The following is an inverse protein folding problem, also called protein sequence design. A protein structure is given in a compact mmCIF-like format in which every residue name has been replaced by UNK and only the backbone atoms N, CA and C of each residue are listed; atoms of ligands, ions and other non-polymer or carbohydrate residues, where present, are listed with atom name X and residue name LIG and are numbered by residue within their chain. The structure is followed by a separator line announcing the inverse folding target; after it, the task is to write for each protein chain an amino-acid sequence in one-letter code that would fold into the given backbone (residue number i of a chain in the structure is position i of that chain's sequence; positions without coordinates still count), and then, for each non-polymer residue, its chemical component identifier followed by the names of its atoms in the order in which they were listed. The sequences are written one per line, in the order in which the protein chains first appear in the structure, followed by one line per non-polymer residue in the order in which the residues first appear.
data_IF_726737330577
#
_entry.id   IF_726737330577
#
_cell.length_a   1.000
_cell.length_b   1.000
_cell.length_c   1.000
_cell.angle_alpha   90.00
_cell.angle_beta   90.00
_cell.angle_gamma   90.00
#
_symmetry.space_group_name_H-M   'P 1'
#
loop_
_entity.id
_entity.type
_entity.pdbx_description
1 polymer ?
#
# COMPACT_ATOMS: atom_id res chain seq x y z
N UNK A 1 10.48 -21.83 -19.88
CA UNK A 1 10.32 -21.72 -18.32
C UNK A 1 9.33 -22.24 -17.65
N UNK A 2 9.58 -22.44 -16.21
CA UNK A 2 8.51 -23.01 -15.29
C UNK A 2 8.60 -22.16 -14.14
N UNK A 3 7.48 -21.74 -13.74
CA UNK A 3 7.40 -20.34 -12.59
C UNK A 3 6.59 -21.49 -11.29
N UNK A 4 7.14 -21.16 -10.08
CA UNK A 4 6.77 -21.94 -9.03
C UNK A 4 6.54 -20.58 -8.10
N UNK A 5 5.37 -20.58 -7.84
CA UNK A 5 4.84 -20.13 -6.31
C UNK A 5 4.31 -20.13 -5.23
N UNK A 6 4.92 -20.16 -4.01
CA UNK A 6 4.37 -20.00 -3.02
C UNK A 6 3.74 -19.35 -1.94
N UNK A 7 2.53 -19.46 -1.55
CA UNK A 7 2.00 -18.77 -0.32
C UNK A 7 2.49 -19.16 0.89
N UNK A 8 2.87 -18.26 1.86
CA UNK A 8 3.25 -18.52 2.89
C UNK A 8 2.21 -17.83 4.12
N UNK A 9 2.60 -18.31 5.12
CA UNK A 9 1.77 -17.93 6.40
C UNK A 9 2.65 -16.61 7.06
N UNK A 10 2.42 -16.43 8.17
CA UNK A 10 3.55 -15.51 9.17
C UNK A 10 4.18 -16.50 9.91
N UNK A 11 3.84 -17.44 10.16
CA UNK A 11 5.09 -18.65 10.41
C UNK A 11 5.78 -19.19 9.53
N UNK A 12 6.17 -18.54 7.87
CA UNK A 12 6.68 -19.45 7.04
C UNK A 12 5.77 -20.87 6.20
N UNK A 13 5.08 -21.35 7.02
CA UNK A 13 4.44 -22.23 6.85
C UNK A 13 3.66 -22.54 5.03
N UNK A 14 3.86 -22.89 4.16
CA UNK A 14 3.36 -22.78 3.14
C UNK A 14 1.89 -23.34 3.20
N UNK A 15 0.85 -22.47 2.57
CA UNK A 15 -0.78 -22.56 2.53
C UNK A 15 -1.08 -22.73 0.89
N UNK A 16 -0.25 -22.04 0.24
CA UNK A 16 -1.21 -22.38 -1.37
C UNK A 16 0.51 -22.79 -2.06
N UNK A 17 0.39 -23.36 -3.25
CA UNK A 17 1.02 -23.41 -4.07
C UNK A 17 0.49 -23.31 -5.46
N UNK A 18 1.62 -22.71 -6.70
CA UNK A 18 1.16 -23.00 -7.97
C UNK A 18 2.21 -23.14 -8.82
N UNK A 19 2.23 -24.11 -10.03
CA UNK A 19 3.07 -24.02 -11.17
C UNK A 19 2.53 -23.63 -12.19
N UNK A 20 3.45 -22.99 -13.39
CA UNK A 20 2.93 -22.55 -14.69
C UNK A 20 4.16 -23.04 -15.61
N UNK A 21 4.47 -23.69 -16.48
CA UNK A 21 4.92 -23.73 -17.66
C UNK A 21 4.88 -22.98 -18.78
N UNK A 22 5.82 -22.34 -19.33
CA UNK A 22 5.96 -20.92 -20.14
C UNK A 22 6.54 -21.54 -21.42
N UNK A 23 6.07 -20.96 -22.47
CA UNK A 23 7.05 -20.56 -23.48
C UNK A 23 7.15 -18.99 -23.56
N UNK A 24 8.21 -18.56 -23.47
CA UNK A 24 8.56 -17.09 -23.74
C UNK A 24 9.46 -16.62 -24.85
N UNK A 25 8.91 -15.90 -25.28
CA UNK A 25 10.21 -15.15 -26.77
C UNK A 25 9.91 -14.19 -26.38
N UNK A 26 9.52 -12.94 -25.56
CA UNK A 26 9.10 -11.98 -25.89
C UNK A 26 8.86 -11.52 -23.42
N UNK A 27 8.49 -10.55 -23.35
CA UNK A 27 7.44 -10.30 -22.18
C UNK A 27 6.39 -10.41 -22.25
N UNK A 28 6.30 -11.19 -21.09
CA UNK A 28 5.07 -12.54 -21.21
C UNK A 28 4.89 -11.79 -19.85
N UNK A 29 3.24 -11.39 -20.27
CA UNK A 29 1.79 -11.58 -18.47
C UNK A 29 1.74 -12.86 -17.86
N UNK A 30 1.38 -13.28 -17.01
CA UNK A 30 0.47 -15.01 -16.62
C UNK A 30 -0.28 -14.34 -15.25
N UNK A 31 -0.85 -14.84 -15.26
CA UNK A 31 -1.83 -14.95 -13.78
C UNK A 31 -1.78 -16.14 -12.91
N UNK A 32 -1.34 -16.14 -11.36
CA UNK A 32 -1.82 -17.45 -11.01
C UNK A 32 -3.19 -17.50 -9.95
N UNK A 33 -3.56 -17.66 -9.78
CA UNK A 33 -4.80 -17.75 -8.65
C UNK A 33 -4.84 -18.89 -7.13
N UNK A 34 -4.90 -18.49 -6.31
CA UNK A 34 -4.51 -18.97 -4.92
C UNK A 34 -5.43 -19.00 -3.83
N UNK A 35 -5.87 -20.30 -3.95
CA UNK A 35 -7.21 -20.20 -2.47
C UNK A 35 -6.83 -20.84 -1.35
N UNK A 36 -6.28 -19.69 0.04
CA UNK A 36 -6.10 -19.77 1.07
C UNK A 36 -7.13 -19.65 2.32
N UNK A 37 -7.31 -21.09 2.65
CA UNK A 37 -8.27 -21.41 3.17
C UNK A 37 -8.55 -20.90 4.76
N UNK A 38 -9.19 -20.23 5.45
CA UNK A 38 -9.24 -19.60 6.65
C UNK A 38 -8.31 -19.02 7.15
N UNK A 39 -7.89 -17.77 6.14
CA UNK A 39 -6.85 -16.66 6.31
C UNK A 39 -6.88 -16.18 7.24
N UNK A 40 -6.27 -15.43 7.75
CA UNK A 40 -5.78 -14.94 8.89
C UNK A 40 -6.24 -13.20 8.03
N UNK A 41 -6.78 -12.23 8.73
CA UNK A 41 -7.25 -11.02 8.14
C UNK A 41 -6.52 -10.12 8.20
N UNK A 42 -5.53 -9.45 7.76
CA UNK A 42 -4.95 -7.71 8.29
C UNK A 42 -5.88 -7.01 8.28
N UNK A 43 -5.86 -6.32 10.16
CA UNK A 43 -6.07 -5.18 10.34
C UNK A 43 -5.40 -4.08 11.10
N UNK A 44 -5.47 -2.91 11.74
CA UNK A 44 -5.00 -2.66 13.15
C UNK A 44 -4.65 -3.56 13.69
N UNK A 45 -5.21 -4.41 14.13
CA UNK A 45 -5.38 -4.67 15.59
C UNK A 45 -4.70 -5.83 15.06
N UNK A 46 -4.33 -6.53 13.87
CA UNK A 46 -3.88 -7.48 13.85
C UNK A 46 -3.26 -7.87 12.40
N UNK A 47 -2.36 -6.84 12.48
CA UNK A 47 -1.65 -6.84 11.23
C UNK A 47 -0.74 -8.07 10.36
N UNK A 48 -1.73 -9.07 10.16
CA UNK A 48 -0.83 -9.99 10.09
C UNK A 48 -0.47 -10.20 8.56
N UNK A 49 0.60 -10.14 8.32
CA UNK A 49 1.25 -10.47 6.52
C UNK A 49 1.36 -11.82 6.05
N UNK A 50 1.38 -12.21 5.11
CA UNK A 50 1.60 -13.18 4.09
C UNK A 50 2.77 -13.48 3.38
N UNK A 51 3.47 -14.12 2.90
CA UNK A 51 4.35 -14.03 1.29
C UNK A 51 4.15 -14.40 0.29
N UNK A 52 4.64 -14.01 -0.79
CA UNK A 52 5.02 -14.70 -2.68
C UNK A 52 6.54 -14.75 -1.96
N UNK A 53 6.49 -16.30 -2.50
CA UNK A 53 7.76 -16.69 -2.88
C UNK A 53 7.48 -17.13 -4.15
N UNK A 54 8.01 -16.51 -5.52
CA UNK A 54 8.24 -16.68 -6.91
C UNK A 54 8.86 -17.47 -7.32
N UNK A 55 9.48 -18.23 -8.06
CA UNK A 55 10.50 -18.96 -8.89
C UNK A 55 10.82 -19.17 -9.90
N UNK A 56 11.58 -18.71 -11.14
CA UNK A 56 11.61 -18.56 -12.18
C UNK A 56 12.93 -20.02 -12.73
N UNK A 57 12.37 -20.93 -13.16
CA UNK A 57 13.61 -22.17 -13.63
C UNK A 57 13.47 -22.07 -15.35
N UNK A 58 14.43 -22.22 -15.74
CA UNK A 58 14.97 -23.07 -16.95
C UNK A 58 15.36 -24.59 -16.86
N UNK A 59 14.23 -25.18 -17.29
CA UNK A 59 14.90 -26.65 -16.91
C UNK A 59 14.77 -26.92 -15.45
N UNK A 60 15.83 -27.48 -14.67
CA UNK A 60 16.03 -27.50 -13.32
C UNK A 60 16.71 -26.12 -13.10
N UNK A 61 17.25 -25.25 -13.55
CA UNK A 61 18.06 -24.61 -12.89
C UNK A 61 17.57 -23.42 -12.45
N UNK A 62 17.43 -22.93 -11.57
CA UNK A 62 16.74 -21.46 -11.04
C UNK A 62 17.81 -20.21 -11.57
N UNK A 63 16.88 -19.59 -12.10
CA UNK A 63 17.07 -18.51 -13.10
C UNK A 63 16.88 -17.21 -12.06
N UNK A 64 15.40 -17.07 -11.29
CA UNK A 64 15.15 -15.78 -10.63
C UNK A 64 14.42 -15.68 -10.06
N UNK A 65 14.76 -15.07 -8.56
CA UNK A 65 13.72 -15.46 -7.52
C UNK A 65 13.15 -14.04 -6.74
N UNK A 66 11.79 -13.82 -6.60
CA UNK A 66 10.89 -12.50 -5.76
C UNK A 66 10.38 -12.85 -5.30
N UNK A 67 10.21 -12.26 -4.15
CA UNK A 67 9.56 -12.10 -2.61
C UNK A 67 8.88 -10.69 -2.39
N UNK A 68 7.09 -11.08 -2.16
CA UNK A 68 6.29 -10.26 -2.14
C UNK A 68 5.47 -10.39 -0.63
N UNK A 69 5.42 -9.18 -0.26
CA UNK A 69 4.72 -9.32 0.76
C UNK A 69 3.57 -8.39 0.83
N UNK A 70 2.47 -9.44 1.21
CA UNK A 70 1.04 -9.07 1.34
C UNK A 70 0.08 -9.38 2.38
N UNK A 71 -0.92 -8.65 2.37
CA UNK A 71 -1.86 -8.56 3.76
C UNK A 71 -3.20 -9.18 3.07
N UNK A 72 -4.29 -10.10 3.60
CA UNK A 72 -5.51 -10.02 3.02
C UNK A 72 -6.68 -9.48 3.60
N UNK A 73 -7.40 -8.82 2.71
CA UNK A 73 -8.08 -7.90 3.50
C UNK A 73 -9.58 -8.02 2.92
N UNK A 74 -10.40 -7.51 3.64
CA UNK A 74 -11.68 -6.75 2.67
C UNK A 74 -12.14 -5.26 2.76
N UNK A 75 -12.16 -4.69 1.63
CA UNK A 75 -12.54 -3.17 1.25
C UNK A 75 -13.82 -3.02 1.18
N UNK A 76 -14.67 -1.87 1.85
CA UNK A 76 -16.09 -1.65 1.36
C UNK A 76 -16.20 -0.60 1.19
N UNK A 77 -17.01 0.31 0.63
CA UNK A 77 -17.76 1.74 1.03
C UNK A 77 -19.17 1.48 0.74
N UNK A 78 -20.11 1.62 1.73
CA UNK A 78 -21.00 1.56 1.55
C UNK A 78 -21.82 3.15 1.73
N UNK A 79 -22.54 3.75 0.46
CA UNK A 79 -22.96 4.90 0.98
C UNK A 79 -24.12 4.60 1.95
N UNK A 80 -23.87 5.87 2.86
CA UNK A 80 -24.43 6.39 3.96
C UNK A 80 -24.02 5.77 5.14
N UNK A 81 -23.89 4.28 5.12
CA UNK A 81 -23.00 3.47 6.11
C UNK A 81 -21.41 3.41 6.37
N UNK A 82 -20.78 4.29 5.54
CA UNK A 82 -19.70 4.39 5.67
C UNK A 82 -18.36 3.17 5.48
N UNK A 83 -16.72 3.29 5.92
CA UNK A 83 -15.94 2.53 5.70
C UNK A 83 -16.57 1.24 6.64
N UNK A 84 -15.98 -0.23 5.67
CA UNK A 84 -16.13 -1.45 6.32
C UNK A 84 -14.66 -2.06 5.54
N UNK A 85 -13.92 -2.73 6.79
CA UNK A 85 -12.45 -3.65 6.82
C UNK A 85 -12.65 -5.06 7.42
N UNK A 86 -13.49 -5.64 6.38
CA UNK A 86 -13.06 -6.94 6.73
C UNK A 86 -14.77 -6.83 7.35
N UNK A 87 -15.68 -6.80 6.84
CA UNK A 87 -17.38 -6.71 7.02
C UNK A 87 -17.36 -5.67 8.07
N UNK A 88 -16.08 -5.14 8.85
CA UNK A 88 -16.78 -4.38 10.35
C UNK A 88 -16.95 -2.98 9.78
N UNK A 89 -17.75 -1.90 10.75
CA UNK A 89 -17.31 -0.67 10.44
C UNK A 89 -16.53 -0.13 10.90
N UNK A 90 -15.25 1.04 10.03
CA UNK A 90 -14.01 1.29 10.66
C UNK A 90 -14.44 2.75 10.54
N UNK A 91 -14.20 2.98 11.68
CA UNK A 91 -14.19 4.69 11.73
C UNK A 91 -12.04 4.99 11.69
N UNK A 92 -12.10 5.93 10.94
CA UNK A 92 -10.98 6.38 10.62
C UNK A 92 -10.48 7.64 11.99
N UNK A 93 -9.21 7.13 12.94
CA UNK A 93 -9.28 8.50 14.24
C UNK A 93 -7.87 8.29 13.73
N UNK A 94 -7.29 9.58 12.73
CA UNK A 94 -5.70 9.31 12.58
C UNK A 94 -5.41 10.87 12.49
N UNK A 95 -4.40 11.15 12.11
CA UNK A 95 -3.26 12.84 11.35
C UNK A 95 -3.38 12.78 9.82
N UNK A 96 -3.11 13.81 9.41
CA UNK A 96 -2.30 14.10 8.12
C UNK A 96 -0.81 14.13 9.06
N UNK A 97 -0.12 13.22 8.16
CA UNK A 97 1.29 13.27 7.84
C UNK A 97 2.17 13.86 7.04
N UNK A 98 3.08 14.92 7.34
CA UNK A 98 3.98 15.34 6.28
C UNK A 98 5.02 14.40 6.46
N UNK A 99 5.60 14.50 4.83
CA UNK A 99 7.36 13.64 5.08
C UNK A 99 8.38 14.46 5.63
N UNK A 100 8.37 14.65 7.07
CA UNK A 100 9.16 15.24 7.97
C UNK A 100 9.13 14.62 8.88
N UNK A 101 10.76 14.42 9.09
CA UNK A 101 10.77 13.74 10.36
C UNK A 101 11.99 14.54 11.58
N UNK A 102 10.72 16.18 11.62
CA UNK A 102 11.93 17.14 12.17
C UNK A 102 13.15 16.68 12.22
N UNK A 103 14.54 17.03 13.04
CA UNK A 103 15.36 17.09 12.85
C UNK A 103 16.46 16.59 11.43
N UNK A 104 15.55 15.48 11.23
CA UNK A 104 15.98 14.78 10.12
C UNK A 104 15.62 15.45 8.68
N UNK A 105 14.40 16.26 8.64
CA UNK A 105 13.91 17.08 7.97
C UNK A 105 12.99 15.69 6.70
N UNK A 106 13.23 15.77 5.44
CA UNK A 106 12.76 14.87 4.32
C UNK A 106 13.60 13.27 4.43
N UNK A 107 14.55 13.41 5.08
CA UNK A 107 15.45 11.87 5.09
C UNK A 107 14.77 10.82 5.19
N UNK A 108 14.75 9.76 4.68
CA UNK A 108 13.84 8.54 5.28
C UNK A 108 14.67 7.58 6.32
N UNK A 109 13.97 7.73 7.46
CA UNK A 109 14.93 6.85 8.42
C UNK A 109 13.97 6.01 8.73
N UNK A 110 14.04 4.67 9.12
CA UNK A 110 13.01 3.19 9.36
C UNK A 110 12.82 3.36 10.50
N UNK A 111 13.51 3.69 12.22
CA UNK A 111 13.57 3.59 13.39
C UNK A 111 13.06 5.20 13.59
N UNK A 112 13.02 6.18 12.77
CA UNK A 112 12.31 7.64 12.95
C UNK A 112 10.75 6.99 12.80
N UNK A 113 10.71 6.73 11.57
CA UNK A 113 9.32 6.02 10.82
C UNK A 113 8.32 5.02 12.01
N UNK A 114 8.81 4.31 11.93
CA UNK A 114 8.33 3.69 13.46
C UNK A 114 7.95 3.82 14.71
N UNK A 115 8.74 4.76 15.05
CA UNK A 115 8.84 5.34 16.19
C UNK A 115 7.37 6.36 15.95
N UNK A 116 7.20 6.95 15.51
CA UNK A 116 6.48 7.94 14.84
C UNK A 116 5.22 7.03 14.42
N UNK A 117 4.73 6.06 14.18
CA UNK A 117 3.77 5.31 13.33
C UNK A 117 3.21 4.47 15.44
N UNK A 118 4.37 4.30 16.35
CA UNK A 118 4.36 3.97 17.59
C UNK A 118 3.44 4.80 18.19
N UNK A 119 3.98 6.06 18.28
CA UNK A 119 3.48 7.18 19.22
C UNK A 119 1.80 7.05 18.68
N UNK A 120 1.86 7.58 17.50
CA UNK A 120 0.48 7.67 16.71
C UNK A 120 -0.63 6.41 17.08
N UNK A 121 -0.13 5.08 17.09
CA UNK A 121 -1.27 4.35 18.13
C UNK A 121 -1.31 4.41 19.53
N UNK A 122 -0.39 4.24 20.35
CA UNK A 122 -0.27 5.02 21.46
C UNK A 122 -1.19 6.37 21.83
N UNK A 123 -1.28 7.47 20.80
CA UNK A 123 -2.51 8.10 21.10
C UNK A 123 -4.31 7.86 20.32
N UNK A 124 -3.98 6.47 20.28
CA UNK A 124 -5.10 5.72 19.69
C UNK A 124 -5.57 5.93 18.17
N UNK A 125 -4.38 6.04 17.11
CA UNK A 125 -4.66 6.49 16.14
C UNK A 125 -4.56 5.07 15.30
N UNK A 126 -5.56 4.89 14.13
CA UNK A 126 -5.58 3.73 12.96
C UNK A 126 -5.31 3.83 11.84
N UNK A 127 -5.02 5.51 11.79
CA UNK A 127 -4.64 5.76 10.34
C UNK A 127 -4.01 6.82 10.29
N UNK A 128 -3.30 6.89 9.19
CA UNK A 128 -2.62 8.47 8.73
C UNK A 128 -3.03 8.80 7.29
N UNK A 129 -2.77 9.86 6.80
CA UNK A 129 -2.81 10.88 5.50
C UNK A 129 -1.62 11.16 5.44
N UNK A 130 -0.67 10.94 3.94
CA UNK A 130 0.05 11.43 3.34
C UNK A 130 -0.01 12.90 3.24
N UNK A 131 0.02 13.55 3.58
CA UNK A 131 0.12 15.22 3.05
C UNK A 131 1.05 15.62 2.54
N UNK A 132 1.31 15.79 1.09
CA UNK A 132 0.16 15.80 0.38
C UNK A 132 0.77 15.18 -0.88
N UNK A 133 1.81 14.16 -0.65
CA UNK A 133 2.54 13.47 -1.92
C UNK A 133 2.58 11.67 -1.69
N UNK A 134 3.17 10.67 -2.96
CA UNK A 134 3.45 9.03 -2.39
C UNK A 134 4.28 9.26 -1.36
N UNK A 135 3.62 8.09 -0.57
CA UNK A 135 4.12 8.18 1.07
C UNK A 135 5.64 7.08 0.67
N UNK A 136 7.02 7.65 1.50
CA UNK A 136 8.21 6.30 1.43
C UNK A 136 7.60 5.11 1.17
N UNK A 137 8.14 4.03 0.81
CA UNK A 137 8.30 2.71 0.86
C UNK A 137 8.28 2.20 2.44
N UNK A 138 9.40 2.59 2.96
CA UNK A 138 9.43 2.31 4.39
C UNK A 138 7.92 2.58 5.29
N UNK A 139 7.83 3.78 4.86
CA UNK A 139 6.57 4.23 5.79
C UNK A 139 5.09 3.67 5.53
N UNK A 140 5.62 3.11 4.41
CA UNK A 140 3.98 1.48 4.32
C UNK A 140 3.93 0.72 4.33
N UNK A 141 5.63 0.20 4.61
CA UNK A 141 5.97 -1.20 4.88
C UNK A 141 5.79 -0.99 6.36
N UNK A 142 6.07 -0.08 7.19
CA UNK A 142 6.18 0.15 8.61
C UNK A 142 4.56 0.10 9.38
N UNK A 143 3.54 0.90 7.97
CA UNK A 143 2.32 0.82 8.11
C UNK A 143 1.72 -0.28 8.07
N UNK A 144 2.18 -1.77 7.22
CA UNK A 144 1.82 -2.81 7.08
C UNK A 144 1.98 -3.78 8.48
N UNK A 145 3.14 -3.47 8.86
CA UNK A 145 3.89 -4.22 10.17
C UNK A 145 2.98 -3.93 11.11
N UNK A 146 2.82 -2.92 11.31
CA UNK A 146 2.47 -2.34 13.31
C UNK A 146 1.09 -2.02 12.65
N UNK A 147 0.27 -2.64 11.72
CA UNK A 147 -1.41 -1.90 11.91
C UNK A 147 -1.35 -0.71 11.82
N UNK A 148 -1.69 0.42 10.69
CA UNK A 148 -1.98 1.16 10.29
C UNK A 148 -2.06 1.82 9.41
N UNK A 149 -3.66 2.01 9.19
CA UNK A 149 -4.05 2.52 7.57
C UNK A 149 -3.98 3.67 7.10
N UNK A 150 -3.59 3.44 6.17
CA UNK A 150 -2.77 4.97 5.11
C UNK A 150 -4.14 5.25 4.16
N UNK A 151 -4.08 6.33 4.06
CA UNK A 151 -4.82 7.28 2.93
C UNK A 151 -4.20 8.17 2.03
N UNK A 152 -3.43 7.17 1.33
CA UNK A 152 -2.16 7.87 0.21
C UNK A 152 -2.75 9.09 -0.69
N UNK A 153 -2.09 9.52 -0.58
CA UNK A 153 -1.68 10.94 -1.78
C UNK A 153 -0.84 10.86 -3.27
N UNK A 154 -1.37 11.29 -3.81
CA UNK A 154 -0.35 11.02 -5.00
C UNK A 154 0.24 12.58 -5.51
N UNK A 155 0.06 14.16 -5.10
CA UNK A 155 0.57 15.30 -5.36
C UNK A 155 -0.35 16.08 -4.89
N UNK A 156 0.40 17.27 -4.53
CA UNK A 156 -0.11 18.05 -3.20
C UNK A 156 -1.09 19.00 -4.24
N UNK A 157 -1.66 19.82 -5.83
CA UNK A 157 -2.18 20.45 -6.06
C UNK A 157 -2.76 20.20 -7.41
N UNK A 158 -3.79 20.36 -8.41
CA UNK A 158 -4.30 19.61 -9.10
C UNK A 158 -3.60 21.25 -10.24
N UNK A 159 -4.25 21.32 -11.38
CA UNK A 159 -4.47 22.51 -12.43
C UNK A 159 -4.53 23.81 -12.06
N UNK A 160 -5.11 23.78 -10.92
CA UNK A 160 -5.31 24.92 -10.31
C UNK A 160 -3.88 25.64 -9.56
N UNK A 161 -3.10 26.92 -9.52
CA UNK A 161 -1.84 26.63 -8.96
C UNK A 161 -2.11 27.41 -7.74
N UNK A 162 -1.56 26.50 -6.56
CA UNK A 162 -1.68 27.15 -4.98
C UNK A 162 -0.23 28.29 -4.86
N UNK A 163 0.83 27.37 -5.72
CA UNK A 163 2.27 28.31 -5.92
C UNK A 163 2.36 28.28 -7.10
N UNK A 164 3.62 29.14 -7.62
CA UNK A 164 3.92 29.66 -8.61
C UNK A 164 4.90 28.20 -9.23
N UNK A 165 5.57 27.87 -8.51
CA UNK A 165 6.45 26.26 -9.08
C UNK A 165 5.73 24.71 -8.56
N UNK A 166 4.53 25.14 -8.61
CA UNK A 166 3.52 23.76 -7.93
C UNK A 166 3.38 22.83 -9.04
N UNK A 167 2.80 21.53 -8.84
CA UNK A 167 2.75 20.88 -9.63
C UNK A 167 1.81 20.69 -11.07
N UNK A 168 0.69 21.60 -10.87
CA UNK A 168 -0.05 22.38 -12.19
C UNK A 168 0.63 22.50 -13.21
N UNK A 169 1.80 22.74 -12.86
CA UNK A 169 2.68 22.93 -14.53
C UNK A 169 2.66 22.03 -15.16
N UNK A 170 2.94 20.55 -14.63
CA UNK A 170 3.27 19.78 -14.83
C UNK A 170 1.59 18.37 -15.27
N UNK A 171 0.59 18.93 -14.62
CA UNK A 171 -0.34 18.35 -13.87
C UNK A 171 -0.79 17.49 -15.24
N UNK A 172 -1.35 17.86 -16.48
CA UNK A 172 -1.69 17.39 -17.18
C UNK A 172 -0.93 15.80 -17.81
N UNK A 173 0.54 16.42 -17.68
CA UNK A 173 1.23 15.12 -18.53
C UNK A 173 1.52 13.92 -17.65
N UNK A 174 2.05 14.56 -16.15
CA UNK A 174 2.17 13.67 -15.55
C UNK A 174 1.11 12.61 -14.35
N UNK A 175 -0.14 13.15 -14.29
CA UNK A 175 -1.39 13.23 -13.29
C UNK A 175 -1.62 11.55 -13.64
N UNK A 176 -1.62 10.82 -14.76
CA UNK A 176 -1.71 9.79 -15.01
C UNK A 176 -0.45 8.57 -14.76
N UNK A 177 0.37 9.04 -14.63
CA UNK A 177 1.50 8.42 -14.71
C UNK A 177 2.00 8.38 -13.15
N UNK A 178 1.83 9.27 -11.98
CA UNK A 178 2.26 9.48 -10.86
C UNK A 178 1.07 8.60 -10.25
N UNK A 179 -0.24 9.16 -10.83
CA UNK A 179 -1.25 8.10 -10.07
C UNK A 179 -1.37 6.03 -10.09
N UNK A 180 -0.65 6.13 -11.93
CA UNK A 180 -0.47 4.82 -11.95
C UNK A 180 0.44 4.43 -11.21
N UNK A 181 1.65 4.66 -11.01
CA UNK A 181 2.82 4.82 -10.20
C UNK A 181 2.27 4.19 -8.78
N UNK A 182 1.77 5.02 -8.08
CA UNK A 182 1.42 5.24 -6.86
C UNK A 182 0.39 3.87 -6.71
N UNK A 183 -0.66 3.21 -7.49
CA UNK A 183 -1.10 2.58 -7.28
C UNK A 183 -0.69 1.37 -7.23
N UNK A 184 0.33 1.22 -8.51
CA UNK A 184 1.11 -0.34 -8.72
C UNK A 184 2.24 -0.88 -7.95
N UNK A 185 2.66 0.48 -7.40
CA UNK A 185 3.81 0.82 -6.36
C UNK A 185 2.80 -0.25 -5.08
N UNK A 186 1.83 0.24 -4.64
CA UNK A 186 1.46 -0.51 -3.42
C UNK A 186 0.62 -1.18 -3.50
N UNK A 187 0.06 -1.43 -4.55
CA UNK A 187 -1.65 -2.43 -4.85
C UNK A 187 -1.58 -3.74 -3.52
N UNK A 188 -0.18 -4.45 -3.37
CA UNK A 188 -0.21 -5.54 -2.36
C UNK A 188 0.40 -5.02 -0.84
N UNK A 189 -0.13 -3.61 -0.38
CA UNK A 189 0.16 -3.20 0.50
C UNK A 189 -1.04 -3.10 1.25
N UNK A 190 -1.11 -3.95 2.56
CA UNK A 190 -2.62 -4.10 3.17
C UNK A 190 -2.80 -2.66 4.06
N UNK A 191 -1.67 -1.93 4.67
CA UNK A 191 -2.10 -0.59 5.18
C UNK A 191 -2.84 0.24 4.24
N UNK A 192 -2.63 0.22 2.89
CA UNK A 192 -3.54 1.42 2.24
C UNK A 192 -4.99 0.79 1.74
N UNK A 193 -5.24 1.71 2.54
CA UNK A 193 -7.40 1.41 2.42
C UNK A 193 -7.87 2.43 1.74
N UNK A 194 -7.31 3.40 1.41
CA UNK A 194 -7.64 4.55 0.23
C UNK A 194 -6.78 5.34 -0.49
N UNK A 195 -6.91 5.54 -1.96
CA UNK A 195 -5.73 6.72 -2.50
C UNK A 195 -6.64 8.05 -2.57
N UNK A 196 -6.00 9.10 -2.37
CA UNK A 196 -6.59 10.57 -2.30
C UNK A 196 -5.68 11.31 -2.97
N UNK A 197 -6.51 11.79 -3.86
CA UNK A 197 -6.43 12.96 -5.05
C UNK A 197 -6.61 14.02 -5.21
N UNK A 198 -7.51 14.21 -4.19
CA UNK A 198 -8.42 15.69 -3.75
C UNK A 198 -7.99 15.80 -2.82
N UNK A 199 -7.37 17.34 -3.26
CA UNK A 199 -7.21 18.53 -1.83
C UNK A 199 -8.32 18.78 -1.74
N UNK A 200 -9.03 18.88 -0.36
CA UNK A 200 -10.30 19.81 -0.07
C UNK A 200 -9.65 20.69 0.56
N UNK A 201 -10.32 21.47 -0.90
CA UNK A 201 -10.32 23.25 -0.24
C UNK A 201 -11.01 23.35 1.05
N UNK A 202 -10.21 24.35 2.42
CA UNK A 202 -10.65 24.14 3.24
C UNK A 202 -12.45 25.14 3.33
N UNK A 203 -12.31 25.62 2.50
CA UNK A 203 -13.35 26.52 2.07
C UNK A 203 -14.55 25.84 1.02
N UNK A 204 -14.98 24.74 0.99
CA UNK A 204 -15.80 24.08 0.28
C UNK A 204 -16.91 23.39 1.20
N UNK A 205 -17.01 23.39 2.27
CA UNK A 205 -18.01 23.17 3.46
C UNK A 205 -18.13 24.65 3.47
N UNK A 206 -19.56 24.91 3.36
CA UNK A 206 -20.53 25.99 3.87
C UNK A 206 -21.04 26.74 2.45
N UNK A 207 -21.83 26.30 1.51
CA UNK A 207 -22.89 26.88 0.93
C UNK A 207 -24.16 25.93 0.82
#
# INVERSE_FOLDING_TARGET
YRIVTQIKDKNGKVVATGENKLSVFDNTLFEQEFAVANPELWSPETPVLYTAESKVYEGNTLKDEYTTRFGIRTLEIIPDKGFFLNGKLTKFKGVCNHHDLGPLGGAVNDAAIRRQIRILKDMGCNAIRTSHNMPAPELVEACDEMGMMVMAESFDEWKSAKMANGYHKVFDEWVDKDLTNLIRHYRNNPSIVTVSYTHLRAHETLS
#
